data_IF_633807457814
#
_entry.id   IF_633807457814
#
_cell.length_a   1.000
_cell.length_b   1.000
_cell.length_c   1.000
_cell.angle_alpha   90.00
_cell.angle_beta   90.00
_cell.angle_gamma   90.00
#
_symmetry.space_group_name_H-M   'P 1'
#
loop_
_entity.id
_entity.type
_entity.pdbx_description
1 polymer ?
#
# COMPACT_ATOMS: atom_id res chain seq x y z
N UNK A 1 7.18 -13.29 -12.39
CA UNK A 1 6.17 -12.50 -11.90
C UNK A 1 6.70 -11.78 -10.42
N UNK A 2 6.22 -10.66 -10.21
CA UNK A 2 6.33 -9.93 -9.03
C UNK A 2 6.02 -10.94 -7.91
N UNK A 3 6.40 -11.14 -6.96
CA UNK A 3 6.31 -12.11 -5.92
C UNK A 3 5.23 -11.18 -5.24
N UNK A 4 4.02 -11.49 -4.19
CA UNK A 4 3.54 -10.70 -3.65
C UNK A 4 4.05 -10.19 -2.36
N UNK A 5 5.19 -10.97 -1.85
CA UNK A 5 5.60 -10.46 -0.85
C UNK A 5 6.95 -9.25 -1.07
N UNK A 6 7.19 -9.25 -2.67
CA UNK A 6 7.82 -7.96 -3.00
C UNK A 6 7.26 -6.92 -2.96
N UNK A 7 5.65 -6.80 -3.58
CA UNK A 7 4.82 -5.58 -3.64
C UNK A 7 4.30 -5.60 -2.28
N UNK A 8 4.29 -5.96 -1.48
CA UNK A 8 3.46 -5.78 0.28
C UNK A 8 5.08 -5.28 0.73
N UNK A 9 6.56 -5.88 0.67
CA UNK A 9 7.30 -4.79 0.62
C UNK A 9 7.49 -3.23 0.48
N UNK A 10 7.16 -3.21 -1.15
CA UNK A 10 7.11 -2.00 -1.76
C UNK A 10 5.78 -1.08 -1.08
N UNK A 11 4.98 -1.77 -0.87
CA UNK A 11 3.82 -0.76 -0.21
C UNK A 11 4.21 -0.07 1.25
N UNK A 12 4.77 -0.79 2.51
CA UNK A 12 5.31 -1.10 3.05
C UNK A 12 6.88 0.15 3.10
N UNK A 13 7.35 0.41 2.37
CA UNK A 13 8.60 1.05 2.25
C UNK A 13 7.89 2.68 1.37
N UNK A 14 7.28 2.82 0.78
CA UNK A 14 6.24 3.54 0.13
C UNK A 14 5.63 4.32 1.54
N UNK A 15 4.86 3.99 2.00
CA UNK A 15 3.88 4.56 3.12
C UNK A 15 5.00 4.68 4.11
N UNK A 16 6.13 4.32 4.55
CA UNK A 16 7.72 4.98 5.38
C UNK A 16 7.68 6.10 5.06
N UNK A 17 8.06 6.02 3.45
CA UNK A 17 8.52 7.50 2.79
C UNK A 17 7.25 8.58 3.13
N UNK A 18 6.25 8.25 2.54
CA UNK A 18 5.02 9.26 2.41
C UNK A 18 4.85 10.57 3.48
N UNK A 19 4.98 8.69 4.68
CA UNK A 19 4.69 9.68 6.40
C UNK A 19 5.57 10.24 6.87
N UNK A 20 7.35 10.57 6.29
CA UNK A 20 8.15 11.02 6.50
C UNK A 20 7.65 12.78 5.99
N UNK A 21 7.71 11.98 4.60
CA UNK A 21 7.87 13.63 3.25
C UNK A 21 6.67 14.83 4.37
N UNK A 22 5.39 14.05 4.38
CA UNK A 22 4.17 14.68 5.14
C UNK A 22 4.71 15.64 6.45
N UNK A 23 5.55 14.96 7.03
CA UNK A 23 6.31 15.61 8.51
C UNK A 23 7.20 16.90 7.66
N UNK A 24 7.74 16.67 6.82
CA UNK A 24 8.62 17.71 6.62
C UNK A 24 7.94 18.66 5.58
N UNK A 25 6.68 18.36 4.77
CA UNK A 25 6.21 19.20 4.67
C UNK A 25 5.24 20.22 5.63
N UNK A 26 4.88 19.57 6.47
CA UNK A 26 4.42 20.34 7.50
C UNK A 26 5.16 20.96 8.60
N UNK A 27 6.47 20.92 8.74
CA UNK A 27 7.68 21.62 9.65
C UNK A 27 7.75 22.98 8.39
N UNK A 28 8.35 22.54 7.06
CA UNK A 28 8.23 23.70 5.44
C UNK A 28 6.91 24.81 5.80
N UNK A 29 6.04 24.28 5.98
CA UNK A 29 4.52 25.29 6.24
C UNK A 29 4.98 25.95 7.74
N UNK A 30 5.06 25.87 8.63
CA UNK A 30 5.14 25.38 9.81
C UNK A 30 6.13 27.25 10.13
N UNK A 31 7.21 27.08 9.44
CA UNK A 31 8.33 27.77 8.83
C UNK A 31 7.80 28.59 7.66
N UNK A 32 6.97 28.90 7.02
CA UNK A 32 6.25 29.86 6.07
C UNK A 32 6.86 29.70 4.96
N UNK A 33 7.07 28.64 4.38
CA UNK A 33 8.10 27.97 3.77
C UNK A 33 7.04 27.63 2.03
N UNK A 34 6.99 27.88 1.42
CA UNK A 34 5.69 27.23 0.51
C UNK A 34 6.35 25.91 -0.30
N UNK A 35 5.31 25.02 0.13
CA UNK A 35 5.36 23.89 -0.07
C UNK A 35 4.69 23.03 -1.32
N UNK A 36 4.02 23.65 -2.13
CA UNK A 36 3.33 23.49 -3.31
C UNK A 36 4.18 22.25 -4.38
N UNK A 37 5.16 22.27 -4.55
CA UNK A 37 6.34 21.28 -5.18
C UNK A 37 6.02 19.83 -4.68
N UNK A 38 6.02 19.80 -3.16
CA UNK A 38 6.26 18.58 -2.14
C UNK A 38 5.06 18.26 -1.99
N UNK A 39 3.73 19.19 -1.91
CA UNK A 39 2.48 18.59 -2.10
C UNK A 39 2.35 17.80 -3.40
N UNK A 40 2.42 18.18 -4.22
CA UNK A 40 2.64 17.66 -5.77
C UNK A 40 3.26 16.22 -5.54
N UNK A 41 4.62 15.95 -5.44
CA UNK A 41 5.23 15.42 -4.66
C UNK A 41 4.32 14.38 -4.35
N UNK A 42 4.02 14.18 -2.85
CA UNK A 42 3.54 13.48 -1.92
C UNK A 42 2.28 12.96 -2.81
N UNK A 43 1.42 14.08 -3.28
CA UNK A 43 0.24 13.51 -3.97
C UNK A 43 0.65 12.10 -4.90
N UNK A 44 2.11 12.44 -5.87
CA UNK A 44 2.36 11.03 -6.43
C UNK A 44 2.63 10.21 -6.02
N UNK A 45 3.35 10.45 -4.71
CA UNK A 45 3.36 9.29 -3.86
C UNK A 45 2.61 8.13 -3.72
N UNK A 46 1.22 9.10 -3.15
CA UNK A 46 0.09 8.48 -2.94
C UNK A 46 -0.58 7.27 -4.02
N UNK A 47 -0.77 8.11 -5.24
CA UNK A 47 -1.21 7.35 -6.47
C UNK A 47 -0.32 6.34 -6.55
N UNK A 48 0.75 6.35 -6.54
CA UNK A 48 1.63 5.03 -6.50
C UNK A 48 1.13 3.84 -5.97
N UNK A 49 1.04 4.20 -4.54
CA UNK A 49 0.56 3.32 -3.41
C UNK A 49 -0.61 2.84 -3.79
N UNK A 50 -1.64 3.30 -4.26
CA UNK A 50 -2.60 2.99 -4.52
C UNK A 50 -2.38 2.22 -5.82
N UNK A 51 -1.55 2.37 -6.68
CA UNK A 51 -1.47 1.46 -8.05
C UNK A 51 -0.96 0.37 -7.44
N UNK A 52 -0.08 0.18 -6.66
CA UNK A 52 0.51 -1.49 -5.63
C UNK A 52 -0.35 -1.85 -4.97
N UNK A 53 -1.56 -1.26 -4.05
CA UNK A 53 -2.43 -2.46 -3.55
C UNK A 53 -3.49 -2.54 -4.50
N UNK A 54 -3.96 -1.99 -5.59
CA UNK A 54 -4.78 -2.89 -7.14
C UNK A 54 -3.29 -3.91 -7.38
N UNK A 55 -2.28 -3.66 -7.68
CA UNK A 55 -2.01 -4.86 -7.99
C UNK A 55 -1.48 -5.65 -7.19
N UNK A 56 -1.14 -5.60 -5.79
CA UNK A 56 -1.12 -6.70 -4.82
C UNK A 56 -2.82 -7.45 -4.53
N UNK A 57 -3.68 -6.96 -4.86
CA UNK A 57 -4.57 -7.74 -4.86
C UNK A 57 -5.31 -8.24 -6.58
N UNK A 58 -4.78 -8.23 -7.44
CA UNK A 58 -4.81 -8.78 -8.64
C UNK A 58 -3.96 -9.77 -8.43
N UNK A 59 -2.49 -9.96 -7.76
CA UNK A 59 -1.80 -10.70 -7.32
C UNK A 59 -2.63 -11.75 -6.06
N UNK A 60 -3.66 -11.34 -5.69
CA UNK A 60 -4.04 -12.07 -4.54
C UNK A 60 -5.56 -12.88 -5.35
N UNK A 61 -5.92 -12.41 -6.41
CA UNK A 61 -6.72 -13.21 -6.29
C UNK A 61 -6.91 -13.84 -8.02
N UNK A 62 -5.26 -13.72 -8.69
CA UNK A 62 -4.73 -14.74 -9.50
C UNK A 62 -3.98 -15.84 -9.39
N UNK A 63 -3.76 -15.60 -7.46
CA UNK A 63 -3.16 -16.95 -6.94
C UNK A 63 -4.77 -18.15 -6.94
N UNK A 64 -4.02 -19.14 -7.07
CA UNK A 64 -5.39 -20.22 -6.96
C UNK A 64 -5.81 -20.14 -5.41
N UNK A 65 -6.64 -19.81 -4.93
CA UNK A 65 -7.37 -20.30 -3.76
C UNK A 65 -7.10 -21.68 -3.23
N UNK A 66 -6.05 -21.56 -2.78
CA UNK A 66 -6.29 -23.02 -1.85
C UNK A 66 -7.76 -23.29 -1.47
N UNK A 67 -8.84 -23.76 -1.88
CA UNK A 67 -10.27 -24.22 -1.79
C UNK A 67 -9.54 -25.15 -0.37
N UNK A 68 -8.89 -24.84 0.58
CA UNK A 68 -9.16 -26.01 1.86
C UNK A 68 -10.30 -26.29 2.38
N UNK A 69 -10.58 -27.11 1.96
CA UNK A 69 -11.83 -27.94 1.30
C UNK A 69 -12.96 -27.46 2.62
N UNK A 70 -13.90 -27.43 2.44
CA UNK A 70 -15.30 -26.82 3.11
C UNK A 70 -15.43 -27.88 3.14
N UNK A 71 -15.06 -27.87 4.96
CA UNK A 71 -15.47 -29.58 5.35
C UNK A 71 -16.82 -29.33 6.42
N UNK A 72 -17.54 -28.30 5.72
CA UNK A 72 -18.75 -28.40 6.51
C UNK A 72 -19.21 -29.81 7.49
N UNK A 73 -18.41 -30.58 7.86
CA UNK A 73 -18.20 -31.25 8.96
C UNK A 73 -19.65 -31.37 9.97
N UNK A 74 -20.50 -32.04 9.40
CA UNK A 74 -21.77 -31.84 10.23
C UNK A 74 -21.58 -32.49 11.63
N UNK A 75 -22.49 -31.57 12.32
CA UNK A 75 -22.92 -32.10 13.75
C UNK A 75 -22.84 -33.37 14.00
N UNK A 76 -22.64 -34.74 14.45
CA UNK A 76 -22.46 -35.66 14.85
C UNK A 76 -23.55 -35.48 16.43
N UNK A 77 -24.89 -36.05 16.45
CA UNK A 77 -25.41 -35.81 18.03
C UNK A 77 -24.60 -37.31 18.46
#
# INVERSE_FOLDING_TARGET
MPDLDVVRREIERMRIRTGRQRKEILQLQRAGVGTASAEALLSRMEAKIESLCAQRDALKNAQPRQTKGRVLGGRTW
#
